data_IF_830611892195
#
_entry.id   IF_830611892195
#
_cell.length_a   1.000
_cell.length_b   1.000
_cell.length_c   1.000
_cell.angle_alpha   90.00
_cell.angle_beta   90.00
_cell.angle_gamma   90.00
#
_symmetry.space_group_name_H-M   'P 1'
#
loop_
_entity.id
_entity.type
_entity.pdbx_description
1 polymer ?
#
# COMPACT_ATOMS: atom_id res chain seq x y z
N UNK A 1 3.43 41.46 -53.86
CA UNK A 1 4.40 41.14 -52.51
C UNK A 1 2.84 40.19 -52.13
N UNK A 2 3.06 38.92 -52.15
CA UNK A 2 2.08 38.64 -51.28
C UNK A 2 2.97 37.24 -50.18
N UNK A 3 2.23 37.14 -48.90
CA UNK A 3 2.71 36.78 -47.76
C UNK A 3 1.70 36.31 -46.79
N UNK A 4 0.91 35.41 -46.66
CA UNK A 4 0.31 34.50 -45.64
C UNK A 4 0.09 33.42 -46.25
N UNK A 5 1.22 32.29 -45.35
CA UNK A 5 1.09 30.81 -45.22
C UNK A 5 1.69 30.46 -44.25
N UNK A 6 0.67 30.64 -42.99
CA UNK A 6 0.85 30.56 -41.86
C UNK A 6 0.87 29.30 -41.71
N UNK A 7 1.76 28.46 -41.63
CA UNK A 7 1.85 26.21 -41.27
C UNK A 7 1.36 26.59 -39.55
N UNK A 8 0.12 26.08 -39.50
CA UNK A 8 -0.16 25.43 -38.34
C UNK A 8 0.27 23.99 -37.83
N UNK A 9 1.36 24.14 -36.94
CA UNK A 9 2.59 22.47 -36.93
C UNK A 9 2.64 22.64 -35.57
N UNK A 10 0.99 22.53 -34.57
CA UNK A 10 1.73 22.46 -33.13
C UNK A 10 0.67 20.68 -32.73
N UNK A 11 0.75 20.02 -33.28
CA UNK A 11 0.18 18.67 -33.23
C UNK A 11 1.37 17.42 -32.72
N UNK A 12 2.25 17.85 -33.59
CA UNK A 12 3.38 16.56 -33.42
C UNK A 12 4.32 16.35 -32.54
N UNK A 13 4.31 17.68 -31.32
CA UNK A 13 5.28 17.21 -30.19
C UNK A 13 4.79 16.32 -29.08
N UNK A 14 3.50 16.20 -28.52
CA UNK A 14 2.86 15.33 -27.68
C UNK A 14 2.74 13.78 -28.12
N UNK A 15 2.03 13.46 -29.67
CA UNK A 15 2.31 12.23 -29.81
C UNK A 15 4.17 11.58 -29.69
N UNK A 16 5.51 12.37 -30.34
CA UNK A 16 6.45 11.84 -30.18
C UNK A 16 7.05 11.94 -28.91
N UNK A 17 6.32 12.64 -27.35
CA UNK A 17 6.84 12.14 -26.21
C UNK A 17 6.51 10.78 -25.91
N UNK A 18 5.25 10.24 -26.31
CA UNK A 18 3.75 9.56 -25.75
C UNK A 18 4.92 8.48 -26.50
N UNK A 19 5.11 7.94 -27.76
CA UNK A 19 6.12 6.97 -28.42
C UNK A 19 7.26 7.01 -27.18
N UNK A 20 7.98 7.75 -27.18
CA UNK A 20 9.13 8.22 -26.44
C UNK A 20 8.72 6.90 -24.46
N UNK A 21 8.08 7.67 -24.21
CA UNK A 21 7.31 7.24 -22.86
C UNK A 21 7.49 5.41 -23.22
N UNK A 22 6.52 5.24 -24.01
CA UNK A 22 5.70 3.74 -24.31
C UNK A 22 6.75 2.96 -24.39
N UNK A 23 8.07 3.71 -25.41
CA UNK A 23 9.06 2.38 -25.83
C UNK A 23 9.83 2.20 -25.31
N UNK A 24 10.49 3.40 -23.90
CA UNK A 24 11.19 3.11 -22.61
C UNK A 24 10.46 2.06 -21.92
N UNK A 25 9.23 2.09 -21.72
CA UNK A 25 8.55 1.51 -21.05
C UNK A 25 8.56 -0.03 -21.17
N UNK A 26 8.48 -0.22 -22.66
CA UNK A 26 8.60 -1.82 -23.59
C UNK A 26 9.77 -2.30 -23.47
N UNK A 27 11.11 -1.26 -23.64
CA UNK A 27 12.53 -1.93 -22.92
C UNK A 27 12.47 -2.11 -21.87
N UNK A 28 12.23 -1.22 -20.68
CA UNK A 28 12.22 -2.08 -19.11
C UNK A 28 11.48 -2.73 -18.81
N UNK A 29 10.47 -3.35 -19.59
CA UNK A 29 9.17 -4.13 -19.04
C UNK A 29 10.74 -5.45 -19.68
N UNK A 30 10.80 -5.37 -20.80
CA UNK A 30 11.92 -6.65 -21.36
C UNK A 30 13.59 -7.09 -20.68
N UNK A 31 13.75 -6.14 -19.67
CA UNK A 31 14.44 -6.48 -18.49
C UNK A 31 14.70 -6.75 -17.46
N UNK A 32 12.72 -6.49 -17.41
CA UNK A 32 13.04 -7.33 -15.85
C UNK A 32 12.73 -6.35 -14.69
N UNK A 33 13.62 -5.07 -15.03
CA UNK A 33 13.53 -3.81 -14.07
C UNK A 33 12.93 -3.37 -13.83
N UNK A 34 11.79 -2.84 -14.99
CA UNK A 34 10.41 -2.72 -14.17
C UNK A 34 9.78 -3.49 -12.94
N UNK A 35 10.15 -4.37 -12.65
CA UNK A 35 9.30 -5.64 -12.01
C UNK A 35 10.21 -5.32 -10.41
N UNK A 36 11.24 -5.25 -10.57
CA UNK A 36 12.13 -4.94 -9.72
C UNK A 36 11.80 -3.92 -8.91
N UNK A 37 11.26 -2.53 -9.64
CA UNK A 37 10.92 -1.37 -8.92
C UNK A 37 9.85 -1.73 -8.51
N UNK A 38 8.91 -1.62 -8.93
CA UNK A 38 7.12 -2.25 -8.66
C UNK A 38 7.33 -3.11 -7.48
N UNK A 39 8.28 -3.94 -7.47
CA UNK A 39 8.58 -4.62 -6.02
C UNK A 39 9.10 -3.76 -4.47
N UNK A 40 9.81 -2.63 -5.45
CA UNK A 40 10.34 -2.08 -4.32
C UNK A 40 9.32 -1.13 -4.34
N UNK A 41 8.68 -0.54 -4.67
CA UNK A 41 7.59 0.47 -4.25
C UNK A 41 6.40 -0.33 -3.56
N UNK A 42 5.66 -1.56 -3.98
CA UNK A 42 4.94 -2.45 -3.35
C UNK A 42 5.57 -2.88 -1.56
N UNK A 43 6.99 -2.65 -2.11
CA UNK A 43 7.30 -3.43 -0.10
C UNK A 43 7.18 -2.08 0.49
N UNK A 44 7.24 -0.98 -0.31
CA UNK A 44 7.38 0.40 0.52
C UNK A 44 5.85 0.58 1.17
N UNK A 45 4.48 0.34 0.41
CA UNK A 45 3.58 0.64 0.63
C UNK A 45 2.89 -0.69 1.62
N UNK A 46 2.94 -1.92 1.47
CA UNK A 46 2.42 -3.41 2.41
C UNK A 46 3.43 -3.92 3.26
N UNK A 47 4.47 -2.82 3.87
CA UNK A 47 5.32 -3.13 4.88
C UNK A 47 6.71 -4.22 4.42
N UNK A 48 5.91 -5.35 3.51
CA UNK A 48 6.88 -6.44 3.00
C UNK A 48 6.78 -7.24 1.78
N UNK A 49 8.06 -7.28 1.92
CA UNK A 49 8.70 -8.43 0.08
C UNK A 49 6.78 -9.06 -0.23
N UNK A 50 7.41 -10.16 1.19
CA UNK A 50 6.54 -10.83 0.86
C UNK A 50 4.46 -10.26 0.64
N UNK A 51 4.46 -10.01 1.24
CA UNK A 51 3.24 -9.38 0.71
C UNK A 51 2.80 -8.21 -0.30
N UNK A 52 4.23 -7.85 -1.16
CA UNK A 52 4.33 -7.13 -2.27
C UNK A 52 4.13 -8.20 -3.46
N UNK A 53 5.14 -9.57 -3.23
CA UNK A 53 4.67 -10.37 -3.66
C UNK A 53 3.64 -11.11 -3.96
N UNK A 54 2.95 -11.30 -2.89
CA UNK A 54 1.47 -12.24 -3.06
C UNK A 54 0.43 -11.06 -3.32
N UNK A 55 0.78 -9.64 -3.63
CA UNK A 55 -0.26 -8.88 -3.96
C UNK A 55 -0.33 -8.92 -5.43
N UNK A 56 1.39 -8.67 -6.52
CA UNK A 56 1.89 -9.37 -7.58
C UNK A 56 0.87 -10.19 -8.58
N UNK A 57 1.09 -11.41 -7.46
CA UNK A 57 0.38 -12.96 -7.76
C UNK A 57 -1.00 -12.67 -7.86
N UNK A 58 -1.59 -11.96 -6.92
CA UNK A 58 -3.10 -11.67 -7.00
C UNK A 58 -3.42 -10.82 -8.36
N UNK A 59 -2.71 -9.89 -8.92
CA UNK A 59 -2.99 -9.05 -9.87
C UNK A 59 -2.94 -9.86 -11.12
N UNK A 60 -1.96 -10.66 -11.64
CA UNK A 60 -1.80 -11.96 -12.65
C UNK A 60 -2.79 -12.85 -12.18
N UNK A 61 -3.17 -13.55 -11.45
CA UNK A 61 -3.80 -14.34 -11.09
C UNK A 61 -5.01 -14.33 -9.93
N UNK A 62 -6.47 -13.60 -10.30
CA UNK A 62 -7.11 -13.58 -9.32
C UNK A 62 -7.98 -14.98 -8.40
N UNK A 63 -8.85 -14.73 -7.26
CA UNK A 63 -9.32 -15.46 -7.08
C UNK A 63 -9.11 -16.84 -6.73
N UNK A 64 -7.47 -16.86 -6.63
CA UNK A 64 -6.41 -17.38 -5.57
C UNK A 64 -6.82 -18.06 -4.44
N UNK A 65 -6.38 -19.16 -4.10
CA UNK A 65 -6.66 -20.02 -3.21
C UNK A 65 -4.76 -19.72 -2.42
N UNK A 66 -4.70 -19.89 -0.66
CA UNK A 66 -3.69 -20.00 -0.06
C UNK A 66 -2.56 -20.57 -0.57
N UNK A 67 -3.05 -21.83 -0.99
CA UNK A 67 -2.06 -23.30 -1.24
C UNK A 67 -1.56 -23.14 -3.08
N UNK A 68 -2.14 -22.43 -3.63
CA UNK A 68 -2.21 -21.85 -5.04
C UNK A 68 -0.81 -20.45 -5.05
N UNK A 69 -1.46 -19.45 -4.19
CA UNK A 69 -0.43 -18.52 -3.71
C UNK A 69 0.83 -19.26 -3.38
N UNK A 70 1.48 -19.80 -2.33
CA UNK A 70 1.93 -20.61 -2.21
C UNK A 70 3.16 -21.02 -3.02
N UNK A 71 2.24 -21.99 -3.77
CA UNK A 71 2.50 -22.89 -5.18
C UNK A 71 3.42 -21.93 -6.35
N UNK A 72 2.76 -20.29 -6.69
CA UNK A 72 3.28 -19.76 -7.58
C UNK A 72 3.75 -18.90 -7.10
N UNK A 73 4.40 -18.03 -5.81
CA UNK A 73 5.32 -17.24 -5.46
C UNK A 73 6.52 -17.86 -4.80
N UNK A 74 6.49 -19.44 -4.78
CA UNK A 74 7.38 -19.62 -3.92
C UNK A 74 7.28 -20.15 -2.52
N UNK A 75 6.99 -19.35 -1.92
CA UNK A 75 6.96 -18.89 -0.38
C UNK A 75 6.09 -20.13 0.27
N UNK A 76 6.45 -19.91 1.77
CA UNK A 76 5.75 -21.23 2.77
C UNK A 76 4.43 -20.98 2.77
N UNK A 77 3.70 -22.03 2.74
CA UNK A 77 1.99 -21.97 3.09
C UNK A 77 1.67 -21.31 4.14
N UNK A 78 2.45 -21.18 5.30
CA UNK A 78 1.95 -20.49 6.70
C UNK A 78 2.46 -19.24 6.50
N UNK A 79 3.66 -18.53 6.21
CA UNK A 79 3.53 -17.34 6.13
C UNK A 79 2.95 -16.77 4.85
N UNK A 80 2.65 -17.27 3.59
CA UNK A 80 1.03 -16.76 2.99
C UNK A 80 0.71 -16.65 3.68
N UNK A 81 -0.22 -17.84 4.96
CA UNK A 81 -1.88 -17.05 5.33
C UNK A 81 -1.59 -16.42 6.44
N UNK A 82 -0.17 -16.03 6.70
CA UNK A 82 0.05 -14.99 7.89
C UNK A 82 -0.10 -13.45 6.91
N UNK A 83 0.88 -13.83 5.54
CA UNK A 83 0.61 -12.16 4.61
C UNK A 83 -0.76 -12.08 4.46
N UNK A 84 -1.62 -12.79 4.34
CA UNK A 84 -3.16 -12.54 3.61
C UNK A 84 -3.94 -12.22 5.01
N UNK A 85 -3.73 -12.75 5.47
CA UNK A 85 -4.60 -12.75 7.08
C UNK A 85 -4.36 -11.24 7.28
N UNK A 86 -3.42 -10.80 7.30
CA UNK A 86 -3.07 -8.79 7.27
C UNK A 86 -2.96 -7.80 6.12
N UNK A 87 -2.85 -8.71 4.94
CA UNK A 87 -3.23 -7.81 3.67
C UNK A 87 -5.01 -8.42 3.72
N UNK A 88 -5.73 -8.57 4.34
CA UNK A 88 -7.23 -8.98 4.42
C UNK A 88 -7.40 -7.72 5.56
N UNK A 89 -6.85 -7.93 6.85
CA UNK A 89 -7.34 -6.84 7.84
C UNK A 89 -6.58 -5.26 7.59
N UNK A 90 -6.37 -5.27 6.76
CA UNK A 90 -5.67 -3.84 6.30
C UNK A 90 -6.14 -3.62 5.07
N UNK A 91 -7.65 -4.49 4.71
CA UNK A 91 -8.24 -3.88 3.12
C UNK A 91 -7.58 -4.40 1.58
N UNK A 92 -6.09 -4.49 1.55
CA UNK A 92 -5.58 -4.33 0.67
C UNK A 92 -5.77 -6.27 -0.02
N UNK A 93 -6.03 -6.80 0.42
CA UNK A 93 -6.83 -8.18 0.26
C UNK A 93 -8.35 -8.18 0.41
N UNK A 94 -9.45 -9.00 -0.95
CA UNK A 94 -10.70 -9.04 -0.30
C UNK A 94 -10.65 -10.91 0.23
N UNK A 95 -11.29 -11.30 0.61
CA UNK A 95 -11.33 -12.71 0.89
C UNK A 95 -12.76 -13.36 0.58
N UNK A 96 -13.08 -14.53 0.17
CA UNK A 96 -14.41 -15.30 -0.41
C UNK A 96 -14.16 -16.59 -0.05
N UNK A 97 -15.39 -16.81 0.55
CA UNK A 97 -15.59 -18.29 0.23
C UNK A 97 -16.02 -19.39 -1.26
N UNK A 98 -15.08 -19.38 -1.83
CA UNK A 98 -15.22 -20.19 -2.86
C UNK A 98 -16.77 -21.53 -2.91
N UNK A 99 -17.61 -20.77 -4.08
CA UNK A 99 -19.18 -22.12 -4.34
C UNK A 99 -18.52 -23.23 -4.75
N UNK A 100 -18.50 -24.24 -3.80
CA UNK A 100 -18.34 -25.49 -4.28
C UNK A 100 -19.70 -26.15 -3.80
N UNK A 101 -20.20 -26.80 -5.08
CA UNK A 101 -21.64 -27.43 -4.68
C UNK A 101 -21.43 -28.75 -3.57
N UNK A 102 -19.90 -28.85 -3.31
CA UNK A 102 -19.70 -30.33 -2.95
C UNK A 102 -20.06 -30.54 -1.02
N UNK A 103 -20.28 -31.56 -0.92
CA UNK A 103 -20.13 -31.35 1.00
C UNK A 103 -19.04 -31.53 1.22
N UNK A 104 -17.72 -30.49 1.36
CA UNK A 104 -16.58 -30.29 1.96
C UNK A 104 -16.78 -28.59 2.64
N UNK A 105 -15.62 -28.25 2.91
CA UNK A 105 -15.20 -27.00 3.63
C UNK A 105 -14.30 -26.46 2.67
N UNK A 106 -15.16 -25.07 1.66
CA UNK A 106 -14.55 -24.53 0.56
C UNK A 106 -13.36 -23.54 1.19
N UNK A 107 -12.40 -23.81 -0.13
CA UNK A 107 -11.21 -22.64 0.46
C UNK A 107 -11.68 -21.68 0.69
N UNK A 108 -11.04 -20.70 1.06
CA UNK A 108 -11.26 -19.00 0.79
C UNK A 108 -10.27 -18.93 -0.64
N UNK A 109 -10.87 -18.32 -1.29
CA UNK A 109 -10.09 -17.43 -2.10
C UNK A 109 -9.96 -15.88 -1.94
N UNK A 110 -8.41 -15.66 -2.56
CA UNK A 110 -8.34 -14.08 -2.26
C UNK A 110 -8.18 -13.43 -3.96
N UNK A 111 -8.65 -12.14 -3.29
CA UNK A 111 -8.68 -11.17 -5.19
C UNK A 111 -7.78 -9.98 -4.67
N UNK A 112 -7.09 -9.02 -5.00
CA UNK A 112 -5.86 -7.89 -4.45
C UNK A 112 -7.18 -6.81 -4.72
N UNK A 113 -7.18 -5.51 -4.00
CA UNK A 113 -7.92 -4.51 -4.76
C UNK A 113 -7.08 -3.66 -6.22
N UNK A 114 -7.36 -2.67 -6.48
CA UNK A 114 -6.79 -2.12 -7.69
C UNK A 114 -5.63 -1.33 -7.10
N UNK A 115 -4.74 -1.28 -7.77
CA UNK A 115 -3.74 0.07 -7.24
C UNK A 115 -3.83 0.58 -7.27
N UNK A 116 -4.37 1.28 -7.89
CA UNK A 116 -5.56 2.67 -7.64
C UNK A 116 -6.40 2.94 -6.24
N UNK A 117 -6.57 1.80 -5.97
CA UNK A 117 -7.34 2.03 -4.55
C UNK A 117 -6.18 1.64 -3.06
N UNK A 118 -5.10 1.30 -3.91
CA UNK A 118 -4.22 0.76 -3.15
C UNK A 118 -3.26 2.58 -3.04
N UNK A 119 -3.35 3.16 -3.68
CA UNK A 119 -2.73 4.83 -3.81
C UNK A 119 -3.91 5.49 -2.97
N UNK A 120 -5.01 5.03 -2.89
CA UNK A 120 -5.51 6.34 -2.35
C UNK A 120 -5.62 6.09 -0.55
N UNK A 121 -5.71 4.84 -0.13
CA UNK A 121 -5.50 4.22 0.87
C UNK A 121 -4.13 4.62 1.60
N UNK A 122 -3.07 4.89 0.75
CA UNK A 122 -1.64 5.36 1.43
C UNK A 122 -1.63 6.55 1.34
N UNK A 123 -2.74 7.96 0.69
CA UNK A 123 -2.58 8.93 0.27
C UNK A 123 -3.34 9.47 1.81
N UNK A 124 -4.77 8.51 2.23
CA UNK A 124 -5.32 8.96 3.54
C UNK A 124 -4.59 8.52 4.34
N UNK A 125 -3.75 7.76 4.97
CA UNK A 125 -2.74 7.66 5.82
C UNK A 125 -1.39 8.86 5.69
N UNK A 126 -1.04 8.83 5.04
CA UNK A 126 -0.07 9.92 5.15
C UNK A 126 -1.18 11.40 5.16
N UNK A 127 -1.98 11.57 4.90
CA UNK A 127 -2.86 12.81 5.30
C UNK A 127 -2.88 12.79 7.09
N UNK A 128 -3.14 11.75 7.34
CA UNK A 128 -3.99 11.46 8.80
C UNK A 128 -2.36 11.46 9.78
N UNK A 129 -1.05 10.82 9.55
CA UNK A 129 -0.46 11.15 10.12
C UNK A 129 0.24 12.67 9.80
N UNK A 130 0.32 13.48 8.76
CA UNK A 130 0.51 14.89 9.00
C UNK A 130 -0.67 15.34 10.00
N UNK A 131 -1.65 14.97 9.92
CA UNK A 131 -2.57 16.02 10.77
C UNK A 131 -2.02 15.64 12.70
N UNK A 132 -1.63 14.36 12.13
CA UNK A 132 -1.22 14.23 13.47
C UNK A 132 0.18 14.75 14.02
N UNK A 133 0.94 15.30 13.33
CA UNK A 133 2.05 15.84 13.88
C UNK A 133 1.95 17.51 13.54
N UNK A 134 0.89 17.71 12.91
CA UNK A 134 0.61 19.33 13.08
C UNK A 134 0.04 19.58 14.15
N UNK A 135 -1.16 18.54 14.53
CA UNK A 135 -1.77 18.91 15.99
C UNK A 135 -0.77 18.78 17.17
N UNK A 136 0.76 17.68 16.43
CA UNK A 136 1.24 17.85 18.53
C UNK A 136 2.35 19.35 18.43
N UNK A 137 2.52 19.55 16.93
CA UNK A 137 3.68 20.60 16.84
C UNK A 137 2.75 22.12 17.50
N UNK A 138 1.80 22.42 16.92
CA UNK A 138 0.53 23.15 17.62
C UNK A 138 0.36 23.11 19.03
N UNK A 139 0.33 21.69 19.69
CA UNK A 139 0.66 21.52 21.12
C UNK A 139 1.46 21.85 22.02
N UNK A 140 2.54 21.65 21.06
CA UNK A 140 4.17 21.70 22.00
C UNK A 140 4.44 23.48 21.97
N UNK A 141 4.07 23.90 20.18
CA UNK A 141 3.95 25.35 20.93
C UNK A 141 3.33 26.28 21.69
N UNK A 142 2.23 25.89 21.67
CA UNK A 142 1.17 26.59 22.84
C UNK A 142 1.45 25.95 24.13
N UNK A 143 2.18 24.82 24.30
CA UNK A 143 2.81 25.11 25.50
C UNK A 143 4.57 25.76 26.22
N UNK A 144 4.82 26.53 25.17
CA UNK A 144 5.93 27.10 25.82
C UNK A 144 5.52 28.60 26.36
N UNK A 145 4.27 28.57 26.41
CA UNK A 145 3.56 30.12 27.26
C UNK A 145 3.17 29.57 29.11
N UNK A 146 3.14 28.03 29.09
CA UNK A 146 3.05 27.79 30.51
C UNK A 146 4.18 27.25 31.05
N UNK A 147 5.21 27.81 31.61
CA UNK A 147 6.15 27.50 32.86
C UNK A 147 5.66 27.46 33.91
N UNK A 148 4.91 27.01 33.97
CA UNK A 148 4.00 26.82 35.42
C UNK A 148 4.70 25.23 36.02
N UNK A 149 5.49 25.46 36.87
CA UNK A 149 5.76 24.26 38.13
C UNK A 149 5.28 23.32 38.24
N UNK A 150 4.45 21.93 37.65
CA UNK A 150 3.50 20.53 37.86
C UNK A 150 4.16 20.73 39.50
N UNK A 151 3.33 20.95 40.32
CA UNK A 151 3.28 20.30 41.79
C UNK A 151 2.50 19.10 42.17
N UNK A 152 3.38 18.09 42.20
CA UNK A 152 3.10 16.69 42.16
C UNK A 152 3.32 16.66 43.61
N UNK A 153 1.84 16.23 44.49
CA UNK A 153 1.53 15.85 45.67
C UNK A 153 1.75 15.07 45.49
N UNK A 154 2.53 14.09 46.39
CA UNK A 154 2.81 12.20 46.37
C UNK A 154 1.93 12.59 47.95
N UNK A 155 0.26 11.40 48.17
CA UNK A 155 -0.48 11.22 49.11
C UNK A 155 0.49 9.79 49.40
N UNK A 156 1.13 9.99 50.33
CA UNK A 156 1.90 8.80 51.44
C UNK A 156 0.56 7.84 52.22
N UNK A 157 -0.39 8.03 51.93
CA UNK A 157 -1.23 6.88 51.87
C UNK A 157 -1.47 5.71 51.55
N UNK A 158 -0.86 5.45 51.06
CA UNK A 158 -0.85 3.39 50.97
C UNK A 158 -0.60 2.79 51.94
N UNK A 159 -1.18 2.46 53.09
CA UNK A 159 -1.33 2.00 53.59
C UNK A 159 -1.49 0.15 53.42
N UNK A 160 0.12 -0.20 53.75
CA UNK A 160 0.43 -2.00 54.29
C UNK A 160 -1.09 -2.14 55.10
N UNK A 161 -1.53 -3.07 53.86
CA UNK A 161 -2.56 -4.08 54.61
C UNK A 161 -2.56 -5.11 53.81
N UNK A 162 -1.14 -5.61 55.08
CA UNK A 162 -1.09 -7.16 55.29
C UNK A 162 -1.62 -7.67 56.50
N UNK A 163 -2.53 -8.04 56.57
CA UNK A 163 -2.92 -9.48 57.07
C UNK A 163 -4.05 -10.09 56.70
#
# INVERSE_FOLDING_TARGET
MSTDDTHDDSSTDAERGERSVRERIEQSAATGELDEGIIDLLTWVLDTDTRARIYLYLRKQPSSTSDEIATGTGLYPSTVREALAALHDEGNVLRQKRELNGAGNNPYEYESISPRELVLDVVEQVQETLNMVFTLDERLEDRECDDTPVSITVDENVRANDD
#
